data_IF_614802316800
#
_entry.id   IF_614802316800
#
_cell.length_a   1.000
_cell.length_b   1.000
_cell.length_c   1.000
_cell.angle_alpha   90.00
_cell.angle_beta   90.00
_cell.angle_gamma   90.00
#
_symmetry.space_group_name_H-M   'P 1'
#
loop_
_entity.id
_entity.type
_entity.pdbx_description
1 polymer ?
#
# COMPACT_ATOMS: atom_id res chain seq x y z
N UNK A 1 -5.96 12.09 21.66
CA UNK A 1 -7.34 10.96 22.41
C UNK A 1 -6.58 9.06 21.54
N UNK A 2 -6.74 7.95 22.27
CA UNK A 2 -6.87 6.90 21.14
C UNK A 2 -7.93 6.60 20.43
N UNK A 3 -7.99 6.64 19.47
CA UNK A 3 -9.09 5.95 18.40
C UNK A 3 -9.18 3.86 18.67
N UNK A 4 -10.08 4.02 18.53
CA UNK A 4 -10.66 2.92 18.76
C UNK A 4 -11.63 2.47 17.56
N UNK A 5 -11.34 1.38 16.90
CA UNK A 5 -11.99 0.51 15.34
C UNK A 5 -13.58 -0.12 16.29
N UNK A 6 -13.13 -0.90 16.79
CA UNK A 6 -13.93 -2.04 17.99
C UNK A 6 -13.83 -1.86 19.57
N UNK A 7 -15.00 -1.65 20.34
CA UNK A 7 -14.88 -1.59 22.07
C UNK A 7 -15.94 -3.15 22.06
N UNK A 8 -15.24 -4.16 23.21
CA UNK A 8 -15.61 -4.99 23.57
C UNK A 8 -16.19 -5.30 25.10
N UNK A 9 -16.76 -5.01 25.71
CA UNK A 9 -17.04 -5.57 27.30
C UNK A 9 -17.13 -6.99 27.92
N UNK A 10 -16.17 -7.33 28.81
CA UNK A 10 -16.24 -9.34 29.03
C UNK A 10 -16.14 -8.85 31.02
N UNK A 11 -16.72 -10.09 31.29
CA UNK A 11 -16.56 -10.23 32.54
C UNK A 11 -15.35 -10.77 33.37
N UNK A 12 -14.87 -11.58 32.27
CA UNK A 12 -13.96 -12.76 32.16
C UNK A 12 -12.59 -12.02 32.39
N UNK A 13 -11.94 -12.43 33.02
CA UNK A 13 -10.42 -11.90 33.21
C UNK A 13 -9.62 -12.48 32.50
N UNK A 14 -9.69 -14.15 32.22
CA UNK A 14 -8.95 -15.03 30.94
C UNK A 14 -9.22 -14.20 29.85
N UNK A 15 -10.35 -14.05 29.46
CA UNK A 15 -10.47 -13.35 27.97
C UNK A 15 -10.04 -11.88 28.10
N UNK A 16 -10.00 -10.88 29.33
CA UNK A 16 -9.27 -10.11 29.07
C UNK A 16 -8.34 -9.53 28.53
N UNK A 17 -7.45 -11.33 29.56
CA UNK A 17 -6.22 -11.17 29.71
C UNK A 17 -5.63 -11.66 27.90
N UNK A 18 -6.22 -12.54 27.33
CA UNK A 18 -5.86 -13.05 26.07
C UNK A 18 -5.82 -12.02 25.18
N UNK A 19 -7.22 -11.08 25.83
CA UNK A 19 -7.54 -9.67 24.54
C UNK A 19 -6.26 -8.95 24.83
N UNK A 20 -5.84 -8.75 25.58
CA UNK A 20 -4.78 -7.34 26.22
C UNK A 20 -3.25 -8.09 25.11
N UNK A 21 -3.17 -9.48 25.81
CA UNK A 21 -1.88 -10.41 24.46
C UNK A 21 -1.98 -9.83 23.23
N UNK A 22 -3.31 -9.93 22.46
CA UNK A 22 -3.72 -9.71 21.22
C UNK A 22 -3.62 -8.41 20.81
N UNK A 23 -2.95 -7.19 21.82
CA UNK A 23 -2.88 -6.15 21.85
C UNK A 23 -3.94 -5.30 21.87
N UNK A 24 -5.29 -5.75 22.31
CA UNK A 24 -6.42 -4.73 22.88
C UNK A 24 -5.69 -4.04 24.08
N UNK A 25 -6.83 -2.76 24.25
CA UNK A 25 -6.21 -2.18 25.35
C UNK A 25 -7.63 -1.76 26.40
N UNK A 26 -7.30 -1.58 28.19
CA UNK A 26 -8.08 -1.83 28.66
C UNK A 26 -8.67 0.22 28.49
N UNK A 27 -9.65 -0.14 28.75
CA UNK A 27 -10.35 1.64 28.09
C UNK A 27 -10.75 2.09 29.77
N UNK A 28 -12.07 1.13 30.04
CA UNK A 28 -12.59 1.27 31.50
C UNK A 28 -12.85 -0.06 32.33
N UNK A 29 -13.22 0.06 33.22
CA UNK A 29 -13.79 -0.85 34.37
C UNK A 29 -14.91 -0.43 34.85
N UNK A 30 -16.03 -1.19 34.68
CA UNK A 30 -17.52 -1.05 35.48
C UNK A 30 -17.88 -1.67 36.45
N UNK A 31 -18.19 -1.32 37.32
CA UNK A 31 -18.50 -2.39 38.39
C UNK A 31 -20.15 -1.83 38.61
N UNK A 32 -20.97 -3.22 38.28
CA UNK A 32 -22.64 -2.79 38.18
C UNK A 32 -23.35 -2.88 39.57
N UNK A 33 -24.36 -1.85 40.28
CA UNK A 33 -24.35 -1.38 41.40
C UNK A 33 -25.21 -2.37 41.95
N UNK A 34 -25.95 -3.49 41.20
CA UNK A 34 -27.12 -4.25 41.49
C UNK A 34 -27.01 -5.72 42.06
N UNK A 35 -26.30 -6.12 42.29
CA UNK A 35 -25.65 -7.46 42.98
C UNK A 35 -25.20 -7.45 44.45
N UNK A 36 -26.03 -7.89 45.74
CA UNK A 36 -26.00 -8.28 46.81
C UNK A 36 -24.76 -9.78 46.64
N UNK A 37 -24.20 -9.68 45.83
CA UNK A 37 -23.31 -10.98 45.38
C UNK A 37 -21.71 -10.91 44.99
N UNK A 38 -21.15 -10.00 45.58
CA UNK A 38 -19.72 -10.40 45.30
C UNK A 38 -19.37 -9.60 43.66
N UNK A 39 -19.17 -8.33 43.55
CA UNK A 39 -17.75 -8.12 42.87
C UNK A 39 -17.65 -8.61 41.47
N UNK A 40 -18.66 -8.26 40.72
CA UNK A 40 -18.26 -9.04 39.18
C UNK A 40 -17.83 -7.37 38.49
N UNK A 41 -16.50 -7.27 38.19
CA UNK A 41 -15.88 -6.30 37.45
C UNK A 41 -16.52 -6.51 35.50
N UNK A 42 -16.94 -5.48 34.95
CA UNK A 42 -16.89 -5.90 33.52
C UNK A 42 -15.83 -4.64 32.91
N UNK A 43 -15.09 -5.48 31.85
CA UNK A 43 -14.02 -4.50 31.60
C UNK A 43 -14.37 -4.54 29.89
N UNK A 44 -14.24 -3.05 29.91
CA UNK A 44 -14.05 -2.49 28.24
C UNK A 44 -12.40 -2.35 27.67
N UNK A 45 -12.40 -2.99 26.40
CA UNK A 45 -11.48 -3.46 25.87
C UNK A 45 -11.78 -2.55 24.67
N UNK A 46 -10.56 -1.82 24.10
CA UNK A 46 -10.56 -0.87 22.61
C UNK A 46 -9.39 -1.59 21.90
N UNK A 47 -10.00 -2.02 20.76
CA UNK A 47 -8.92 -2.74 19.47
C UNK A 47 -8.42 -1.54 18.92
N UNK A 48 -7.21 -0.89 19.20
CA UNK A 48 -6.48 0.11 18.46
C UNK A 48 -6.64 0.57 16.86
N UNK A 49 -7.10 1.65 16.22
CA UNK A 49 -6.80 1.89 14.78
C UNK A 49 -4.85 1.38 14.24
N UNK A 50 -4.80 2.02 15.22
CA UNK A 50 -2.84 1.46 14.84
C UNK A 50 -2.72 -0.17 14.38
N UNK A 51 -3.56 -1.23 14.98
CA UNK A 51 -3.34 -2.58 15.38
C UNK A 51 -3.87 -2.88 14.15
N UNK A 52 -4.74 -2.38 13.94
CA UNK A 52 -5.71 -2.85 12.54
C UNK A 52 -5.20 -2.82 11.30
N UNK A 53 -4.15 -1.47 11.14
CA UNK A 53 -3.61 -0.73 10.09
C UNK A 53 -2.25 -1.92 10.11
N UNK A 54 -1.58 -2.14 10.94
CA UNK A 54 -0.37 -3.20 10.90
C UNK A 54 -0.61 -4.09 10.38
N UNK A 55 -1.95 -4.43 10.93
CA UNK A 55 -2.71 -6.66 10.15
C UNK A 55 -2.84 -6.26 9.10
N UNK A 56 -3.55 -4.86 8.35
CA UNK A 56 -3.92 -5.01 7.09
C UNK A 56 -2.57 -4.71 6.35
N UNK A 57 -1.10 -4.02 6.87
CA UNK A 57 -0.20 -4.33 6.11
C UNK A 57 -0.10 -5.85 6.18
N UNK A 58 -0.32 -6.29 7.13
CA UNK A 58 1.25 -7.85 7.34
C UNK A 58 0.36 -8.50 6.36
N UNK A 59 -1.25 -8.38 5.85
CA UNK A 59 -1.86 -9.39 5.34
C UNK A 59 -1.24 -8.89 4.07
N UNK A 60 -1.22 -7.30 2.95
CA UNK A 60 -1.36 -6.98 1.93
C UNK A 60 0.84 -7.12 1.23
N UNK A 61 1.68 -7.12 2.82
CA UNK A 61 2.49 -7.98 2.50
C UNK A 61 3.13 -9.17 2.54
N UNK A 62 2.48 -9.97 2.70
CA UNK A 62 2.15 -11.71 2.61
C UNK A 62 1.45 -11.94 1.35
N UNK A 63 0.54 -11.17 0.60
CA UNK A 63 -0.22 -11.11 -0.61
C UNK A 63 1.27 -11.06 -1.83
N UNK A 64 1.66 -9.96 -1.39
CA UNK A 64 3.17 -9.76 -2.33
C UNK A 64 3.76 -10.54 -2.20
N UNK A 65 4.18 -11.50 -1.49
CA UNK A 65 5.15 -12.67 -1.31
C UNK A 65 4.72 -13.92 -2.17
N UNK A 66 3.16 -14.17 -2.70
CA UNK A 66 2.66 -14.83 -3.23
C UNK A 66 2.54 -14.62 -4.50
N UNK A 67 2.08 -13.02 -5.00
CA UNK A 67 2.06 -12.75 -5.93
C UNK A 67 3.64 -11.93 -6.37
N UNK A 68 3.78 -11.29 -8.05
CA UNK A 68 4.88 -10.88 -8.34
C UNK A 68 4.32 -9.66 -8.32
N UNK A 69 4.82 -8.61 -7.88
CA UNK A 69 4.85 -6.90 -7.84
C UNK A 69 3.81 -6.11 -8.95
N UNK A 70 4.64 -6.41 -10.03
CA UNK A 70 4.15 -6.77 -11.47
C UNK A 70 2.53 -6.83 -11.64
N UNK A 71 2.35 -8.32 -11.08
CA UNK A 71 1.04 -8.76 -11.65
C UNK A 71 0.11 -8.20 -10.65
N UNK A 72 1.08 -7.65 -9.68
CA UNK A 72 -0.41 -6.73 -8.79
C UNK A 72 -1.01 -5.17 -9.38
N UNK A 73 0.26 -4.67 -9.94
CA UNK A 73 0.02 -3.50 -10.24
C UNK A 73 -0.77 -3.46 -11.73
N UNK A 74 -0.59 -4.29 -12.58
CA UNK A 74 -1.11 -4.91 -13.56
C UNK A 74 -2.53 -4.86 -13.08
N UNK A 75 -3.23 -5.59 -12.34
CA UNK A 75 -4.49 -5.79 -12.06
C UNK A 75 -5.23 -4.69 -11.34
N UNK A 76 -4.54 -3.44 -10.71
CA UNK A 76 -4.39 -1.86 -10.08
C UNK A 76 -4.74 -1.16 -11.85
N UNK A 77 -4.04 -0.72 -12.25
CA UNK A 77 -3.69 -0.48 -13.13
C UNK A 77 -5.47 -0.34 -14.56
N UNK A 78 -5.73 -1.85 -14.84
CA UNK A 78 -6.82 -2.46 -14.82
C UNK A 78 -8.09 -1.98 -14.29
N UNK A 79 -8.13 -1.39 -12.82
CA UNK A 79 -9.36 -1.11 -12.15
C UNK A 79 -9.19 0.64 -12.46
N UNK A 80 -8.35 1.15 -13.08
CA UNK A 80 -7.83 2.47 -13.36
C UNK A 80 -8.21 3.16 -14.36
N UNK A 81 -8.29 2.32 -15.54
CA UNK A 81 -8.79 2.02 -16.79
C UNK A 81 -7.24 2.83 -17.71
N UNK A 82 -6.43 2.07 -16.60
CA UNK A 82 -4.97 2.57 -17.38
C UNK A 82 -4.13 1.63 -17.51
N UNK A 83 -3.05 1.65 -18.64
CA UNK A 83 -1.96 0.28 -18.46
C UNK A 83 -0.58 0.42 -18.35
N UNK A 84 -0.21 0.03 -17.37
CA UNK A 84 1.15 0.09 -16.77
C UNK A 84 2.09 -0.13 -17.72
N UNK A 85 2.00 -0.13 -18.79
CA UNK A 85 3.34 -0.35 -19.38
C UNK A 85 3.70 0.92 -19.94
N UNK A 86 2.47 1.58 -19.66
CA UNK A 86 2.32 3.51 -20.21
C UNK A 86 3.18 3.89 -19.27
N UNK A 87 3.77 3.48 -18.47
CA UNK A 87 4.57 3.95 -17.19
C UNK A 87 5.83 3.55 -17.29
N UNK A 88 6.98 4.71 -16.66
CA UNK A 88 8.51 4.39 -15.87
C UNK A 88 8.52 4.28 -14.40
N UNK A 89 9.48 3.69 -14.26
CA UNK A 89 9.81 3.74 -13.16
C UNK A 89 10.63 4.59 -12.55
N UNK A 90 11.16 5.65 -11.85
CA UNK A 90 12.15 6.73 -11.39
C UNK A 90 12.49 6.46 -10.24
N UNK A 91 14.03 6.13 -9.97
CA UNK A 91 14.27 6.07 -8.47
C UNK A 91 14.78 7.20 -8.19
N UNK A 92 14.17 8.04 -7.10
CA UNK A 92 15.31 8.99 -6.61
C UNK A 92 14.37 10.13 -7.75
N UNK A 93 13.99 10.93 -6.44
CA UNK A 93 13.61 12.69 -6.83
C UNK A 93 11.39 12.78 -6.75
N UNK A 94 11.08 13.73 -6.64
CA UNK A 94 9.33 13.82 -6.47
C UNK A 94 9.55 14.74 -7.85
N UNK A 95 9.34 14.06 -8.95
CA UNK A 95 9.22 15.40 -10.37
C UNK A 95 7.67 15.35 -10.49
N UNK A 96 7.33 16.81 -10.06
CA UNK A 96 6.13 17.31 -9.88
C UNK A 96 5.15 17.47 -10.84
N UNK A 97 5.93 17.39 -12.12
CA UNK A 97 5.29 17.42 -13.61
C UNK A 97 4.11 16.38 -14.24
N UNK A 98 4.24 15.50 -13.48
CA UNK A 98 3.29 13.80 -13.45
C UNK A 98 2.70 13.67 -12.31
N UNK A 99 2.49 14.80 -11.63
CA UNK A 99 1.61 14.31 -10.62
C UNK A 99 0.19 14.18 -10.46
N UNK A 100 -0.46 14.72 -11.59
CA UNK A 100 -1.64 14.64 -11.73
C UNK A 100 -2.59 13.46 -12.18
N UNK A 101 -1.67 12.01 -12.19
CA UNK A 101 -1.74 10.84 -12.70
C UNK A 101 -2.37 9.97 -11.37
N UNK A 102 -3.61 9.31 -11.24
CA UNK A 102 -4.39 8.67 -10.28
C UNK A 102 -2.83 7.60 -9.93
N UNK A 103 -3.21 6.62 -10.86
CA UNK A 103 -2.49 5.36 -10.98
C UNK A 103 -0.91 5.72 -10.48
N UNK A 104 -0.37 6.35 -10.90
CA UNK A 104 0.95 6.99 -10.84
C UNK A 104 1.33 7.44 -9.31
N UNK A 105 0.69 8.20 -8.59
CA UNK A 105 0.17 8.47 -7.64
C UNK A 105 -0.08 7.19 -6.13
N UNK A 106 -0.98 6.42 -6.80
CA UNK A 106 -1.36 5.48 -6.10
C UNK A 106 -0.37 4.27 -6.19
N UNK A 107 0.32 4.08 -6.93
CA UNK A 107 1.61 3.18 -6.84
C UNK A 107 3.08 3.81 -6.35
N UNK A 108 3.28 5.03 -6.67
CA UNK A 108 4.07 5.71 -5.30
C UNK A 108 3.61 5.48 -3.61
N UNK A 109 2.63 6.06 -3.54
CA UNK A 109 1.85 5.63 -2.17
C UNK A 109 2.25 4.06 -1.81
N UNK A 110 1.43 2.95 -2.31
CA UNK A 110 1.70 2.16 -1.75
C UNK A 110 3.18 1.67 -2.04
N UNK A 111 4.17 2.01 -2.50
CA UNK A 111 5.86 1.63 -2.25
C UNK A 111 6.11 2.13 -1.12
N UNK A 112 5.68 3.21 -1.03
CA UNK A 112 6.14 3.99 0.15
C UNK A 112 5.52 3.54 1.75
N UNK A 113 4.11 3.11 1.79
CA UNK A 113 3.53 2.62 2.68
C UNK A 113 3.79 1.20 2.90
N UNK A 114 3.69 0.64 1.73
CA UNK A 114 4.12 -1.20 1.76
C UNK A 114 5.94 -1.39 2.08
N UNK A 115 6.47 -0.46 1.25
CA UNK A 115 7.95 -1.29 0.85
C UNK A 115 8.92 -0.47 1.78
N UNK A 116 8.16 1.09 1.92
CA UNK A 116 8.93 2.42 2.60
C UNK A 116 10.02 2.37 1.42
N UNK A 117 9.57 2.37 -0.01
CA UNK A 117 10.38 2.67 -1.01
C UNK A 117 9.97 4.30 -1.65
N UNK A 118 10.86 5.06 -1.62
CA UNK A 118 10.42 6.67 -2.30
C UNK A 118 10.74 5.81 -3.71
N UNK A 119 9.25 5.73 -4.56
CA UNK A 119 9.46 5.45 -5.99
C UNK A 119 8.73 6.46 -6.74
N UNK A 120 8.63 7.05 -7.65
CA UNK A 120 8.53 8.20 -8.91
C UNK A 120 7.94 7.33 -9.75
N UNK A 121 6.77 7.47 -10.57
CA UNK A 121 6.25 6.90 -11.90
C UNK A 121 5.53 7.70 -12.63
N UNK A 122 6.12 7.73 -13.84
CA UNK A 122 6.20 9.07 -15.18
C UNK A 122 5.53 8.74 -15.92
N UNK A 123 4.39 9.07 -16.79
CA UNK A 123 3.90 8.42 -18.11
C UNK A 123 4.78 8.43 -18.95
N UNK A 124 5.24 7.37 -20.44
CA UNK A 124 6.04 7.45 -21.03
C UNK A 124 5.36 8.61 -21.67
N UNK A 125 6.19 9.58 -22.43
CA UNK A 125 5.88 10.47 -23.08
C UNK A 125 5.82 9.84 -24.93
N UNK A 126 4.92 9.77 -25.15
CA UNK A 126 4.94 9.91 -26.85
C UNK A 126 5.82 10.13 -27.70
N UNK A 127 7.10 9.43 -28.59
CA UNK A 127 8.01 10.20 -29.33
C UNK A 127 7.64 10.89 -30.10
N UNK A 128 7.90 12.15 -30.47
CA UNK A 128 7.32 13.38 -31.22
C UNK A 128 7.60 12.49 -32.81
N UNK A 129 6.78 12.86 -33.54
CA UNK A 129 7.12 11.61 -34.96
C UNK A 129 8.38 12.19 -35.62
N UNK A 130 9.16 13.59 -35.35
CA UNK A 130 9.85 14.15 -36.19
C UNK A 130 11.52 13.40 -35.68
N UNK A 131 11.13 12.83 -34.46
CA UNK A 131 12.32 11.89 -33.47
C UNK A 131 11.94 10.56 -34.30
N UNK A 132 11.30 9.72 -34.87
CA UNK A 132 10.74 8.45 -35.37
C UNK A 132 11.61 8.21 -36.58
N UNK A 133 11.49 9.23 -37.40
CA UNK A 133 12.25 9.46 -38.38
C UNK A 133 14.25 9.17 -38.58
N UNK A 134 14.68 9.37 -37.49
CA UNK A 134 15.59 9.61 -37.56
C UNK A 134 16.70 8.10 -36.75
N UNK A 135 15.68 7.32 -36.42
CA UNK A 135 15.79 5.98 -36.30
C UNK A 135 15.57 5.00 -37.73
N UNK A 136 14.73 5.10 -38.23
CA UNK A 136 15.10 4.59 -39.79
C UNK A 136 16.24 4.38 -40.66
N UNK A 137 16.88 5.64 -40.53
CA UNK A 137 18.02 5.69 -41.35
C UNK A 137 20.08 5.15 -40.81
N UNK A 138 19.50 4.73 -39.94
CA UNK A 138 20.91 3.84 -39.47
C UNK A 138 21.11 2.45 -40.24
N UNK A 139 19.84 1.89 -40.00
CA UNK A 139 20.09 0.45 -41.16
C UNK A 139 20.45 0.26 -42.39
N UNK A 140 20.61 1.27 -43.44
CA UNK A 140 20.81 1.24 -44.60
C UNK A 140 22.37 2.01 -45.21
N UNK A 141 22.94 1.53 -44.65
CA UNK A 141 24.57 1.96 -44.98
C UNK A 141 24.46 0.24 -45.28
N UNK A 142 24.18 0.13 -46.64
CA UNK A 142 24.97 -0.96 -47.53
C UNK A 142 26.57 -0.79 -47.54
N UNK A 143 27.30 -2.26 -47.41
CA UNK A 143 28.71 -2.75 -47.64
C UNK A 143 29.46 -2.17 -48.94
N UNK A 144 28.38 -1.59 -49.44
CA UNK A 144 29.41 -1.09 -51.02
C UNK A 144 30.22 -0.03 -51.34
N UNK A 145 31.53 0.21 -50.61
CA UNK A 145 32.03 1.04 -51.41
C UNK A 145 33.33 1.64 -50.29
N UNK A 146 33.84 0.35 -49.63
CA UNK A 146 35.58 0.83 -50.01
C UNK A 146 36.42 0.76 -50.54
N UNK A 147 37.53 1.62 -51.49
CA UNK A 147 38.12 1.64 -52.41
C UNK A 147 39.28 1.46 -51.85
N UNK A 148 39.54 0.35 -52.82
CA UNK A 148 41.46 -0.59 -52.31
C UNK A 148 42.49 0.56 -51.61
#
# INVERSE_FOLDING_TARGET
MADYVRVLSTRSSSETNNLIRLGWELIETTKPHNYDDGSRIEYHLGFPVRLLAEELLSIVKLYEKHTSREQFFEKVAKGFDDNLDSYIEKTGGYDTTDTMNPLALWMAKYEFIVNDKIMTYAKKRPIPKYMQSEVKDENDIKDEDLPF
#
